data_IF_974295277410
#
_entry.id   IF_974295277410
#
_cell.length_a   1.000
_cell.length_b   1.000
_cell.length_c   1.000
_cell.angle_alpha   90.00
_cell.angle_beta   90.00
_cell.angle_gamma   90.00
#
_symmetry.space_group_name_H-M   'P 1'
#
loop_
_entity.id
_entity.type
_entity.pdbx_description
1 polymer ?
#
# COMPACT_ATOMS: atom_id res chain seq x y z
N UNK A 1 -19.82 27.70 20.78
CA UNK A 1 -19.81 26.48 19.90
C UNK A 1 -18.97 25.67 19.39
N UNK A 2 -19.15 24.53 20.10
CA UNK A 2 -18.05 23.34 19.20
C UNK A 2 -17.93 23.38 18.24
N UNK A 3 -16.68 23.93 17.33
CA UNK A 3 -16.38 23.58 15.93
C UNK A 3 -17.04 22.03 15.12
N UNK A 4 -17.98 22.43 14.50
CA UNK A 4 -17.93 20.91 14.12
C UNK A 4 -16.36 20.15 13.63
N UNK A 5 -16.16 19.27 13.92
CA UNK A 5 -15.09 18.29 13.62
C UNK A 5 -14.85 18.06 11.98
N UNK A 6 -14.20 18.71 11.28
CA UNK A 6 -13.49 18.40 9.96
C UNK A 6 -14.13 16.88 9.75
N UNK A 7 -14.38 16.75 8.43
CA UNK A 7 -15.13 15.44 7.78
C UNK A 7 -13.85 14.66 7.42
N UNK A 8 -13.96 13.65 7.05
CA UNK A 8 -12.95 12.50 6.77
C UNK A 8 -12.19 12.70 5.50
N UNK A 9 -13.37 13.62 4.40
CA UNK A 9 -12.69 14.16 3.13
C UNK A 9 -11.81 15.27 3.14
N UNK A 10 -12.26 16.19 4.25
CA UNK A 10 -11.71 17.94 4.34
C UNK A 10 -10.62 17.25 4.62
N UNK A 11 -9.86 16.22 5.88
CA UNK A 11 -8.66 16.19 6.18
C UNK A 11 -7.76 15.65 4.93
N UNK A 12 -8.85 14.96 4.22
CA UNK A 12 -7.36 14.38 2.83
C UNK A 12 -7.11 15.18 2.15
N UNK A 13 -8.04 16.02 1.80
CA UNK A 13 -7.08 17.43 1.01
C UNK A 13 -5.92 18.15 1.56
N UNK A 14 -5.93 17.78 3.14
CA UNK A 14 -4.40 18.69 3.40
C UNK A 14 -3.28 17.25 3.56
N UNK A 15 -3.84 16.25 2.76
CA UNK A 15 -2.68 14.75 2.98
C UNK A 15 -2.15 15.23 1.16
N UNK A 16 -0.93 15.73 1.69
CA UNK A 16 0.18 16.04 0.09
C UNK A 16 1.04 14.72 0.15
N UNK A 17 0.69 14.31 -1.63
CA UNK A 17 1.82 13.45 -2.23
C UNK A 17 2.65 14.18 -2.65
N UNK A 18 3.96 13.64 -2.03
CA UNK A 18 5.17 14.01 -2.58
C UNK A 18 5.82 14.12 -4.10
N UNK A 19 6.34 14.78 -4.56
CA UNK A 19 6.44 14.74 -5.94
C UNK A 19 7.04 13.86 -6.66
N UNK A 20 8.10 12.75 -5.89
CA UNK A 20 8.80 11.75 -6.07
C UNK A 20 7.71 10.51 -6.51
N UNK A 21 7.14 10.40 -5.36
CA UNK A 21 5.71 9.27 -5.18
C UNK A 21 4.82 9.55 -6.16
N UNK A 22 4.56 11.25 -6.23
CA UNK A 22 3.36 11.31 -7.31
C UNK A 22 4.65 10.89 -8.58
N UNK A 23 5.27 11.24 -8.83
CA UNK A 23 5.80 10.67 -10.71
C UNK A 23 5.47 8.94 -11.37
N UNK A 24 6.15 8.59 -9.67
CA UNK A 24 6.03 7.21 -9.63
C UNK A 24 4.14 6.31 -9.73
N UNK A 25 3.82 7.39 -9.00
CA UNK A 25 2.28 7.25 -8.97
C UNK A 25 1.39 6.95 -10.70
N UNK A 26 1.94 8.28 -11.29
CA UNK A 26 1.75 8.71 -12.60
C UNK A 26 2.27 7.30 -13.52
N UNK A 27 3.26 7.01 -13.42
CA UNK A 27 4.18 5.87 -14.13
C UNK A 27 3.17 4.48 -14.10
N UNK A 28 2.87 4.64 -12.67
CA UNK A 28 1.94 3.19 -12.46
C UNK A 28 0.68 3.02 -13.04
N UNK A 29 0.03 4.14 -12.98
CA UNK A 29 -1.08 4.62 -13.50
C UNK A 29 -1.14 3.97 -14.91
N UNK A 30 -0.60 4.36 -15.53
CA UNK A 30 -0.30 4.82 -16.90
C UNK A 30 -0.15 3.57 -17.52
N UNK A 31 0.80 3.02 -16.72
CA UNK A 31 0.98 1.12 -16.56
C UNK A 31 0.01 0.28 -16.54
N UNK A 32 -0.77 0.56 -15.63
CA UNK A 32 -2.28 -0.38 -15.67
C UNK A 32 -3.22 -0.12 -16.57
N UNK A 33 -3.58 1.01 -16.81
CA UNK A 33 -4.82 1.28 -17.60
C UNK A 33 -4.59 0.89 -19.38
N UNK A 34 -3.31 0.14 -19.57
CA UNK A 34 -3.42 -0.20 -21.30
C UNK A 34 -2.77 -1.80 -21.22
N UNK A 35 -3.48 -2.15 -20.18
CA UNK A 35 -2.98 -4.01 -20.26
C UNK A 35 -4.47 -4.73 -20.97
N UNK A 36 -5.61 -4.25 -20.96
CA UNK A 36 -6.82 -4.68 -21.43
C UNK A 36 -7.38 -4.19 -22.63
N UNK A 37 -6.64 -4.94 -23.90
CA UNK A 37 -6.96 -4.59 -25.34
C UNK A 37 -8.97 -4.66 -25.42
N UNK A 38 -9.59 -5.35 -24.92
CA UNK A 38 -10.77 -5.17 -24.53
C UNK A 38 -11.73 -4.47 -24.12
N UNK A 39 -11.25 -3.52 -23.36
CA UNK A 39 -11.47 -2.79 -22.19
C UNK A 39 -12.58 -1.80 -22.97
N UNK A 40 -13.83 -1.20 -22.84
CA UNK A 40 -14.46 -0.19 -23.61
C UNK A 40 -14.01 1.16 -23.88
N UNK A 41 -14.19 1.66 -25.01
CA UNK A 41 -13.44 3.34 -25.47
C UNK A 41 -14.02 4.43 -24.30
N UNK A 42 -14.80 4.04 -23.60
CA UNK A 42 -15.33 5.22 -22.43
C UNK A 42 -14.17 4.77 -21.12
N UNK A 43 -13.52 3.64 -20.69
CA UNK A 43 -12.83 3.49 -20.28
C UNK A 43 -11.69 3.66 -19.91
N UNK A 44 -10.95 3.61 -21.46
CA UNK A 44 -9.30 3.35 -21.71
C UNK A 44 -8.70 4.16 -20.38
N UNK A 45 -8.83 4.79 -19.93
CA UNK A 45 -8.44 5.64 -19.34
C UNK A 45 -8.74 5.38 -17.51
N UNK A 46 -9.06 4.24 -17.15
CA UNK A 46 -9.35 3.93 -15.74
C UNK A 46 -8.93 2.75 -15.64
N UNK A 47 -8.95 2.03 -14.46
CA UNK A 47 -8.00 0.84 -14.37
C UNK A 47 -9.31 -0.34 -14.28
N UNK A 48 -9.26 -1.26 -15.04
CA UNK A 48 -10.06 -2.16 -15.02
C UNK A 48 -9.93 -3.46 -14.83
N UNK A 49 -10.58 -4.43 -13.67
CA UNK A 49 -10.86 -5.86 -13.86
C UNK A 49 -9.37 -6.45 -14.67
N UNK A 50 -10.02 -6.84 -16.14
CA UNK A 50 -9.19 -7.22 -17.26
C UNK A 50 -7.37 -6.55 -17.01
N UNK A 51 -6.94 -5.50 -16.63
CA UNK A 51 -5.59 -5.28 -16.62
C UNK A 51 -5.01 -5.76 -15.28
N UNK A 52 -6.03 -5.70 -13.86
CA UNK A 52 -5.40 -6.48 -12.59
C UNK A 52 -5.60 -7.58 -12.78
N UNK A 53 -6.42 -8.47 -13.66
CA UNK A 53 -6.01 -9.86 -13.95
C UNK A 53 -4.83 -10.01 -14.27
N UNK A 54 -4.51 -9.15 -15.47
CA UNK A 54 -3.67 -9.57 -16.45
C UNK A 54 -1.79 -9.28 -15.70
N UNK A 55 -1.99 -8.12 -15.08
CA UNK A 55 -0.88 -7.94 -14.06
C UNK A 55 -0.87 -9.10 -12.93
N UNK A 56 -1.84 -8.73 -11.96
CA UNK A 56 -1.55 -9.92 -11.15
C UNK A 56 -0.88 -11.37 -11.77
N UNK A 57 -1.41 -11.76 -12.75
CA UNK A 57 -1.19 -13.36 -13.57
C UNK A 57 0.33 -13.22 -13.68
N UNK A 58 0.72 -11.82 -14.67
CA UNK A 58 2.22 -11.55 -14.86
C UNK A 58 3.11 -11.66 -13.75
N UNK A 59 2.80 -11.06 -12.73
CA UNK A 59 3.91 -10.79 -11.15
C UNK A 59 3.37 -12.46 -10.70
N UNK A 60 2.80 -13.74 -11.39
CA UNK A 60 2.92 -14.93 -10.61
C UNK A 60 2.04 -15.51 -9.85
N UNK A 61 0.72 -14.58 -9.87
CA UNK A 61 -0.30 -14.57 -8.70
C UNK A 61 -1.46 -15.50 -9.47
N UNK A 62 -2.55 -16.02 -9.53
CA UNK A 62 -3.35 -17.12 -9.85
C UNK A 62 -4.92 -15.94 -9.27
N UNK A 63 -5.31 -15.21 -9.33
CA UNK A 63 -6.39 -14.45 -9.00
C UNK A 63 -7.68 -15.13 -9.53
N UNK A 64 -8.46 -15.40 -8.63
CA UNK A 64 -10.21 -15.05 -9.42
C UNK A 64 -11.01 -13.91 -10.13
N UNK A 65 -11.56 -14.05 -10.84
CA UNK A 65 -12.15 -13.04 -11.50
C UNK A 65 -12.99 -12.69 -10.41
N UNK A 66 -13.53 -12.93 -9.51
CA UNK A 66 -14.12 -12.32 -7.91
C UNK A 66 -13.51 -11.29 -7.41
N UNK A 67 -11.71 -12.25 -6.93
CA UNK A 67 -11.37 -11.42 -6.18
C UNK A 67 -10.71 -10.45 -6.47
N UNK A 68 -10.64 -10.42 -8.35
CA UNK A 68 -9.83 -8.86 -9.07
C UNK A 68 -11.26 -7.99 -9.26
N UNK A 69 -12.29 -8.33 -9.36
CA UNK A 69 -13.74 -7.38 -8.75
C UNK A 69 -13.48 -6.93 -7.17
N UNK A 70 -13.38 -7.79 -6.58
CA UNK A 70 -12.76 -6.85 -4.71
C UNK A 70 -12.40 -6.21 -4.67
N UNK A 71 -10.63 -6.20 -5.49
CA UNK A 71 -9.88 -4.84 -5.46
C UNK A 71 -10.46 -4.10 -5.73
N UNK A 72 -10.92 -4.22 -7.02
CA UNK A 72 -11.83 -2.69 -8.02
C UNK A 72 -12.43 -1.98 -6.91
N UNK A 73 -13.32 -3.13 -6.33
CA UNK A 73 -14.60 -2.57 -5.40
C UNK A 73 -14.39 -1.44 -4.20
N UNK A 74 -13.07 -1.86 -3.63
CA UNK A 74 -12.31 -1.29 -2.63
C UNK A 74 -11.89 0.44 -3.01
N UNK A 75 -12.15 0.15 -3.98
CA UNK A 75 -11.68 1.90 -4.65
C UNK A 75 -12.30 2.93 -5.14
N UNK A 76 -13.21 1.80 -6.20
CA UNK A 76 -14.90 2.87 -6.68
C UNK A 76 -15.36 2.82 -5.86
N UNK A 77 -15.41 4.65 -5.69
CA UNK A 77 -16.31 5.57 -5.02
C UNK A 77 -17.58 5.48 -5.79
N UNK A 78 -17.02 5.57 -7.40
CA UNK A 78 -18.62 5.80 -8.27
C UNK A 78 -19.91 4.51 -8.75
N UNK A 79 -19.06 3.35 -8.29
CA UNK A 79 -19.73 2.06 -8.89
C UNK A 79 -19.91 1.49 -10.47
N UNK A 80 -18.88 2.36 -10.90
CA UNK A 80 -19.04 2.39 -12.15
C UNK A 80 -18.48 0.90 -12.95
N UNK A 81 -17.57 0.28 -12.10
CA UNK A 81 -16.80 -0.75 -11.99
C UNK A 81 -15.20 -0.59 -12.67
N UNK A 82 -14.57 0.49 -12.83
CA UNK A 82 -13.26 0.88 -12.85
C UNK A 82 -12.67 1.36 -12.06
N UNK A 83 -11.50 1.83 -12.18
CA UNK A 83 -10.70 2.63 -10.97
C UNK A 83 -10.17 4.37 -11.88
N UNK A 84 -11.39 5.23 -11.61
CA UNK A 84 -10.74 6.33 -11.88
C UNK A 84 -9.12 6.74 -12.08
N UNK A 85 -8.61 8.03 -12.06
CA UNK A 85 -7.18 8.58 -11.88
C UNK A 85 -7.40 9.49 -9.95
N UNK A 86 -8.65 10.00 -10.32
CA UNK A 86 -9.00 10.99 -8.76
C UNK A 86 -9.33 9.52 -7.48
N UNK A 87 -9.73 8.57 -8.06
CA UNK A 87 -9.89 7.69 -7.08
C UNK A 87 -8.79 6.41 -6.65
N UNK A 88 -8.24 6.55 -7.63
CA UNK A 88 -6.46 5.89 -7.45
C UNK A 88 -6.13 7.10 -6.69
N UNK A 89 -5.62 8.31 -6.60
CA UNK A 89 -4.78 9.11 -5.95
C UNK A 89 -5.97 9.35 -4.09
N UNK A 90 -7.03 9.35 -4.46
CA UNK A 90 -7.87 9.48 -2.93
C UNK A 90 -7.35 8.11 -2.62
N UNK A 91 -7.89 6.60 -3.02
CA UNK A 91 -7.02 5.80 -2.61
C UNK A 91 -5.47 5.47 -1.58
N UNK A 92 -4.71 6.17 -2.76
CA UNK A 92 -3.52 6.32 -2.03
C UNK A 92 -3.07 7.38 -1.07
N UNK A 93 -3.72 8.42 -0.69
CA UNK A 93 -4.29 9.48 0.19
C UNK A 93 -4.36 8.43 1.57
N UNK A 94 -5.62 7.84 1.66
CA UNK A 94 -6.28 7.23 2.55
C UNK A 94 -4.99 6.51 3.09
N UNK A 95 -4.59 5.18 2.17
CA UNK A 95 -3.08 4.86 2.35
C UNK A 95 -2.37 4.92 3.35
N UNK A 96 -1.86 6.25 2.89
CA UNK A 96 -0.44 6.95 3.79
C UNK A 96 -0.91 7.32 4.91
N UNK A 97 -1.84 8.13 4.89
CA UNK A 97 -2.19 8.92 5.73
C UNK A 97 -3.07 7.92 7.08
N UNK A 98 -3.52 6.64 6.87
CA UNK A 98 -3.54 5.42 7.58
C UNK A 98 -2.97 5.07 8.67
N UNK A 99 -3.44 5.56 9.94
CA UNK A 99 -2.77 5.13 11.71
C UNK A 99 -3.42 4.20 11.98
N UNK A 100 -4.88 4.36 11.79
CA UNK A 100 -5.89 2.69 12.11
C UNK A 100 -5.19 1.32 11.82
N UNK A 101 -4.41 1.13 10.19
CA UNK A 101 -4.55 0.34 10.28
C UNK A 101 -5.54 -1.01 9.34
N UNK A 102 -6.73 0.44 9.08
CA UNK A 102 -7.82 -0.47 9.11
C UNK A 102 -8.57 -0.03 7.29
N UNK A 103 -7.63 0.22 6.73
CA UNK A 103 -8.15 0.79 5.27
C UNK A 103 -7.61 -0.11 4.17
N UNK A 104 -8.86 -0.63 3.68
CA UNK A 104 -8.27 -1.91 2.12
C UNK A 104 -7.45 -1.54 1.72
N UNK A 105 -5.99 -2.01 1.68
CA UNK A 105 -5.10 -2.10 1.07
C UNK A 105 -4.13 -3.27 -0.53
N UNK A 106 -5.23 -4.23 -0.59
CA UNK A 106 -4.90 -4.89 -1.87
C UNK A 106 -4.70 -4.01 -3.15
N UNK A 107 -5.60 -2.99 -3.56
CA UNK A 107 -5.20 -2.16 -4.81
C UNK A 107 -3.69 -1.63 -4.52
N UNK A 108 -3.59 -0.70 -2.81
CA UNK A 108 -2.57 0.08 -2.65
C UNK A 108 -1.35 -1.28 -2.77
N UNK A 109 -1.16 -2.27 -2.31
CA UNK A 109 -0.19 -2.76 -2.21
C UNK A 109 0.70 -3.42 -3.19
N UNK A 110 -0.20 -3.56 -4.31
CA UNK A 110 -0.04 -4.07 -5.93
C UNK A 110 0.48 -2.62 -6.32
N UNK A 111 -0.05 -1.36 -6.15
CA UNK A 111 0.86 -0.10 -6.46
C UNK A 111 1.81 -0.02 -6.04
N UNK A 112 1.89 0.08 -5.04
CA UNK A 112 3.23 0.26 -3.69
C UNK A 112 4.71 -0.86 -4.20
N UNK A 113 4.25 -2.14 -4.60
CA UNK A 113 5.03 -2.81 -5.09
C UNK A 113 6.02 -2.47 -6.59
N UNK A 114 4.72 -2.08 -7.59
CA UNK A 114 5.04 -1.52 -8.88
C UNK A 114 5.61 0.04 -8.91
N UNK A 115 5.28 0.45 -7.89
CA UNK A 115 5.80 2.10 -7.52
C UNK A 115 7.75 2.14 -7.85
N UNK A 116 7.75 0.78 -6.83
CA UNK A 116 9.06 -0.10 -6.69
C UNK A 116 9.71 -0.63 -8.03
N UNK A 117 9.31 -1.57 -8.59
CA UNK A 117 9.57 -1.88 -9.76
C UNK A 117 9.26 -1.16 -10.90
N UNK A 118 10.49 -0.76 -11.29
CA UNK A 118 10.48 1.09 -12.08
C UNK A 118 10.74 0.20 -13.37
N UNK A 119 11.07 -0.58 -14.03
CA UNK A 119 11.45 -1.44 -15.70
C UNK A 119 9.81 -2.29 -15.69
N UNK A 120 8.92 -2.84 -14.91
CA UNK A 120 8.14 -3.71 -14.62
C UNK A 120 8.30 -5.20 -15.19
N UNK A 121 9.66 -5.89 -14.12
CA UNK A 121 9.88 -6.83 -14.42
C UNK A 121 9.17 -7.65 -13.52
N UNK A 122 8.69 -7.62 -12.49
CA UNK A 122 7.93 -8.32 -11.75
C UNK A 122 8.79 -8.95 -10.70
N UNK A 123 10.04 -8.31 -10.31
CA UNK A 123 11.05 -8.33 -9.08
C UNK A 123 11.27 -6.78 -8.30
N UNK A 124 11.52 -6.77 -7.68
CA UNK A 124 12.29 -5.73 -7.01
C UNK A 124 13.53 -5.67 -5.71
N UNK A 125 14.62 -5.36 -6.37
CA UNK A 125 15.62 -5.55 -5.36
C UNK A 125 15.49 -4.14 -4.45
N UNK A 126 16.57 -4.37 -3.32
CA UNK A 126 16.20 -3.08 -1.72
C UNK A 126 16.65 -2.10 -2.29
N UNK A 127 17.75 -1.30 -3.50
CA UNK A 127 18.26 -0.70 -3.82
C UNK A 127 16.85 0.58 -4.64
N UNK A 128 16.07 -0.36 -5.32
CA UNK A 128 15.20 0.06 -6.37
C UNK A 128 13.99 0.58 -5.30
N UNK A 129 13.90 0.18 -3.85
CA UNK A 129 12.59 0.56 -3.11
C UNK A 129 13.43 1.91 -2.47
N UNK A 130 14.74 2.26 -2.10
CA UNK A 130 15.06 3.06 -0.98
C UNK A 130 14.90 4.46 -1.24
N UNK A 131 14.76 5.17 -2.66
CA UNK A 131 14.00 6.36 -2.62
C UNK A 131 12.59 6.42 -2.25
N UNK A 132 11.61 5.38 -2.75
CA UNK A 132 10.80 5.94 -2.00
C UNK A 132 10.30 5.45 -0.80
N UNK A 133 11.64 4.81 -0.07
CA UNK A 133 11.09 4.63 1.02
C UNK A 133 11.82 5.73 2.27
N UNK A 134 12.94 6.28 1.64
CA UNK A 134 13.89 7.57 2.17
C UNK A 134 12.71 8.80 2.16
N UNK A 135 11.80 9.36 1.34
CA UNK A 135 11.11 10.57 1.06
C UNK A 135 9.70 9.69 2.00
N UNK A 136 9.14 8.86 2.35
CA UNK A 136 8.38 8.52 3.04
C UNK A 136 8.65 8.43 4.45
N UNK A 137 9.63 7.54 4.97
CA UNK A 137 10.22 7.44 6.18
C UNK A 137 11.09 8.16 7.11
N UNK A 138 11.48 8.93 6.10
CA UNK A 138 13.10 9.69 6.52
C UNK A 138 13.91 8.77 6.61
N UNK A 139 15.18 9.44 7.12
CA UNK A 139 16.50 8.41 7.13
C UNK A 139 16.62 7.18 8.23
N UNK A 140 16.03 7.75 9.36
CA UNK A 140 15.77 7.08 10.66
C UNK A 140 14.83 6.07 10.59
N UNK A 141 14.03 5.54 10.24
CA UNK A 141 13.06 4.17 9.80
C UNK A 141 13.23 3.97 8.44
N UNK A 142 14.22 3.95 7.72
CA UNK A 142 14.47 3.45 6.42
C UNK A 142 15.08 1.86 6.49
N UNK A 143 15.86 1.81 7.51
CA UNK A 143 16.81 0.36 7.99
C UNK A 143 15.48 -0.54 8.35
N UNK A 144 14.43 -0.39 9.19
CA UNK A 144 13.15 -0.61 9.49
C UNK A 144 12.38 -1.14 8.72
N UNK A 145 12.31 -0.40 7.59
CA UNK A 145 11.49 -0.18 6.39
C UNK A 145 11.84 -1.14 5.59
N UNK A 146 13.31 -1.52 5.31
CA UNK A 146 14.22 -2.73 4.39
C UNK A 146 13.98 -3.96 5.36
N UNK A 147 14.15 -4.07 6.48
CA UNK A 147 14.23 -5.08 7.19
C UNK A 147 12.46 -5.59 6.59
N UNK A 148 11.53 -4.79 6.91
CA UNK A 148 9.93 -5.39 7.03
C UNK A 148 9.50 -5.94 5.67
N UNK A 149 10.50 -5.35 4.56
CA UNK A 149 10.21 -6.13 3.18
C UNK A 149 10.79 -7.27 2.84
N UNK A 150 12.36 -6.85 2.97
CA UNK A 150 13.54 -7.91 2.61
C UNK A 150 13.64 -9.13 3.63
N UNK A 151 13.61 -8.84 5.15
CA UNK A 151 14.54 -9.36 5.98
C UNK A 151 15.54 -8.68 6.71
N UNK A 152 16.04 -9.41 7.69
CA UNK A 152 17.27 -9.01 8.36
C UNK A 152 18.64 -8.99 7.46
N UNK A 153 18.39 -9.58 6.77
CA UNK A 153 19.55 -10.05 5.63
C UNK A 153 19.26 -8.91 4.11
N UNK A 154 20.50 -8.28 3.70
CA UNK A 154 20.19 -7.67 2.95
C UNK A 154 20.58 -8.74 1.63
N UNK A 155 21.36 -9.58 1.75
CA UNK A 155 22.08 -10.65 0.49
C UNK A 155 21.62 -11.87 0.66
N UNK A 156 21.43 -12.81 -0.15
CA UNK A 156 21.25 -13.96 -0.63
C UNK A 156 22.72 -14.61 0.09
N UNK A 157 22.71 -15.84 0.57
CA UNK A 157 23.70 -16.63 1.49
C UNK A 157 24.83 -16.63 0.13
N UNK A 158 24.66 -16.77 -0.99
CA UNK A 158 25.48 -16.88 -2.12
C UNK A 158 26.08 -15.19 -2.45
N UNK A 159 25.57 -14.33 -1.95
CA UNK A 159 26.61 -12.84 -1.74
C UNK A 159 25.92 -12.07 -2.72
N UNK A 160 24.75 -12.81 -4.06
CA UNK A 160 23.62 -12.03 -4.43
C UNK A 160 22.64 -10.73 -3.77
N UNK A 161 22.45 -10.00 -4.77
CA UNK A 161 21.30 -8.61 -4.43
C UNK A 161 20.16 -9.32 -4.34
N UNK A 162 19.32 -9.08 -3.11
CA UNK A 162 17.91 -9.53 -2.65
C UNK A 162 16.85 -9.00 -3.13
N UNK A 163 16.73 -9.95 -4.11
CA UNK A 163 15.38 -9.87 -4.94
C UNK A 163 14.17 -9.96 -4.17
N UNK A 164 12.72 -9.38 -4.48
CA UNK A 164 11.22 -9.66 -3.91
C UNK A 164 10.28 -9.69 -5.06
N UNK A 165 10.16 -10.73 -5.28
CA UNK A 165 8.67 -10.94 -5.65
C UNK A 165 7.53 -10.27 -5.34
N UNK A 166 6.53 -9.84 -6.16
CA UNK A 166 5.40 -9.79 -5.28
C UNK A 166 4.62 -10.11 -4.62
N UNK A 167 4.36 -11.83 -4.98
CA UNK A 167 3.93 -12.38 -3.60
C UNK A 167 4.14 -12.86 -2.16
N UNK A 168 6.10 -12.63 -2.40
CA UNK A 168 6.48 -12.57 -1.08
C UNK A 168 6.29 -10.99 -0.33
N UNK A 169 6.33 -10.15 -1.47
CA UNK A 169 6.09 -8.48 -0.29
C UNK A 169 4.64 -8.60 0.17
N UNK A 170 3.93 -8.95 -0.45
CA UNK A 170 2.46 -9.25 0.33
C UNK A 170 2.02 -10.15 1.52
N UNK A 171 3.00 -11.20 1.18
CA UNK A 171 3.42 -11.94 2.53
C UNK A 171 3.78 -10.91 3.34
N UNK A 172 4.94 -10.16 3.51
CA UNK A 172 5.73 -9.83 4.36
C UNK A 172 4.65 -8.59 4.82
N UNK A 173 4.51 -8.20 4.24
CA UNK A 173 2.99 -6.54 4.46
C UNK A 173 2.07 -7.08 5.53
N UNK A 174 1.41 -8.39 4.77
CA UNK A 174 0.37 -9.10 6.01
C UNK A 174 0.86 -9.71 7.05
N UNK A 175 1.91 -10.28 7.38
CA UNK A 175 2.58 -10.37 8.09
C UNK A 175 2.73 -9.74 9.01
N UNK A 176 3.62 -8.26 8.90
CA UNK A 176 3.59 -6.97 9.86
C UNK A 176 2.56 -6.13 9.91
N UNK A 177 1.14 -6.40 9.14
CA UNK A 177 -0.21 -6.05 9.82
C UNK A 177 -0.62 -6.88 10.34
N UNK A 178 -0.20 -7.76 10.86
CA UNK A 178 -0.71 -8.55 11.97
C UNK A 178 -0.19 -8.75 12.88
N UNK A 179 0.57 -8.51 13.07
CA UNK A 179 1.70 -8.53 14.27
C UNK A 179 1.36 -6.67 14.78
N UNK A 180 1.36 -5.79 13.89
CA UNK A 180 0.82 -4.41 14.52
C UNK A 180 -0.23 -4.45 15.38
N UNK A 181 -1.33 -5.45 14.56
CA UNK A 181 -2.51 -5.62 15.42
C UNK A 181 -2.76 -5.82 16.48
N UNK A 182 -1.95 -7.36 16.57
CA UNK A 182 -1.75 -7.95 17.84
C UNK A 182 -1.16 -7.51 18.95
N UNK A 183 -0.31 -6.36 18.33
CA UNK A 183 0.54 -5.79 19.63
C UNK A 183 -0.62 -4.55 20.09
N UNK A 184 -1.26 -3.99 19.51
CA UNK A 184 -2.45 -2.85 19.88
C UNK A 184 -3.60 -3.65 20.63
N UNK A 185 -3.90 -4.89 19.91
CA UNK A 185 -4.75 -5.69 21.27
C UNK A 185 -4.21 -5.65 22.31
N UNK A 186 -2.85 -6.21 22.39
CA UNK A 186 -2.13 -6.46 23.66
C UNK A 186 -1.97 -5.40 24.67
N UNK A 187 -2.05 -4.21 24.29
CA UNK A 187 -1.91 -2.89 25.03
C UNK A 187 -2.85 -2.31 25.48
N UNK A 188 -4.40 -2.62 24.26
CA UNK A 188 -5.89 -2.41 24.66
C UNK A 188 -6.05 -3.29 26.35
N UNK A 189 -5.72 -4.28 26.28
CA UNK A 189 -5.64 -5.76 27.02
C UNK A 189 -4.76 -5.35 28.55
N UNK A 190 -4.12 -4.42 28.97
CA UNK A 190 -3.10 -4.02 29.65
C UNK A 190 -3.99 -3.33 30.42
N UNK A 191 -4.63 -3.75 31.86
CA UNK A 191 -5.11 -2.50 32.89
C UNK A 191 -4.06 -1.48 33.28
N UNK A 192 -4.41 -0.63 33.32
CA UNK A 192 -3.78 0.40 34.14
C UNK A 192 -3.57 0.06 35.81
N UNK A 193 -2.17 -0.48 35.72
CA UNK A 193 -1.75 -0.85 37.40
C UNK A 193 -1.26 0.41 38.07
N UNK A 194 -1.87 1.01 38.92
CA UNK A 194 -1.74 1.61 40.17
C UNK A 194 -1.73 3.09 39.43
N UNK A 195 -2.71 4.17 39.79
CA UNK A 195 -2.79 5.36 40.61
C UNK A 195 -3.43 5.86 41.52
N UNK A 196 -3.20 4.31 42.74
CA UNK A 196 -4.56 4.60 43.98
C UNK A 196 -3.29 3.85 45.32
N UNK A 197 -1.77 4.31 45.32
CA UNK A 197 -1.03 3.62 46.36
C UNK A 197 -0.39 4.12 46.31
N UNK A 198 0.47 5.34 46.83
CA UNK A 198 1.34 6.06 47.51
C UNK A 198 1.20 7.14 48.19
N UNK A 199 0.19 7.38 48.84
CA UNK A 199 0.46 8.92 50.10
C UNK A 199 -0.01 8.13 51.53
N UNK A 200 0.92 7.41 51.69
CA UNK A 200 0.83 6.99 53.47
C UNK A 200 1.31 8.39 54.39
N UNK A 201 0.20 7.96 55.20
CA UNK A 201 0.43 8.59 56.51
C UNK A 201 0.48 10.08 56.97
#
# INVERSE_FOLDING_TARGET
>A
MDKLKESPWEKLKTVEIKPIEQECLDRVFQYLIDKDPTKPSNDKNKIGPGDLMKVLTFLGCKPLKSEVNLIIWEVDDDLDGYVSKDEYQTMYKRCISDTTGLEPRKLFNLVQFLMYDKTFKGRVTVEETLQILFVRYGRENLDNEITAIFGEDEKNEDGSEKEITYGEYVDKINKRALKDEESRIKARKRPDYNLNGAEER
#
